data_IF_159262008318
#
_entry.id   IF_159262008318
#
_cell.length_a   1.000
_cell.length_b   1.000
_cell.length_c   1.000
_cell.angle_alpha   90.00
_cell.angle_beta   90.00
_cell.angle_gamma   90.00
#
_symmetry.space_group_name_H-M   'P 1'
#
loop_
_entity.id
_entity.type
_entity.pdbx_description
1 polymer ?
#
# COMPACT_ATOMS: atom_id res chain seq x y z
N UNK A 1 3.15 -22.83 -10.38
CA UNK A 1 2.80 -24.19 -9.35
C UNK A 1 1.92 -24.01 -8.31
N UNK A 2 0.99 -23.89 -7.69
CA UNK A 2 -0.13 -23.56 -7.24
C UNK A 2 0.04 -24.17 -5.77
N UNK A 3 0.76 -23.49 -4.33
CA UNK A 3 0.96 -24.21 -2.99
C UNK A 3 -0.07 -25.38 -2.83
N UNK A 4 -0.89 -26.01 -2.37
CA UNK A 4 -1.14 -27.14 -1.56
C UNK A 4 -1.52 -26.35 0.03
N UNK A 5 -1.05 -25.29 0.60
CA UNK A 5 -1.66 -25.08 1.78
C UNK A 5 -3.09 -23.73 1.34
N UNK A 6 -3.22 -23.68 -0.11
CA UNK A 6 -4.21 -22.88 -0.75
C UNK A 6 -3.92 -21.38 -0.41
N UNK A 7 -4.27 -20.10 -1.37
CA UNK A 7 -3.55 -18.88 -2.21
C UNK A 7 -3.80 -18.24 -0.48
N UNK A 8 -2.39 -17.52 0.06
CA UNK A 8 -1.93 -16.40 0.83
C UNK A 8 -1.84 -15.32 0.09
N UNK A 9 -2.12 -14.63 0.78
CA UNK A 9 -1.97 -13.15 0.18
C UNK A 9 -1.55 -11.93 1.74
N UNK A 10 -0.41 -11.14 1.69
CA UNK A 10 0.07 -10.43 2.43
C UNK A 10 0.60 -8.98 1.89
N UNK A 11 -0.45 -8.18 2.25
CA UNK A 11 -0.52 -6.87 1.37
C UNK A 11 0.07 -5.53 2.19
N UNK A 12 0.69 -5.15 1.88
CA UNK A 12 1.33 -3.42 2.71
C UNK A 12 0.69 -2.40 1.77
N UNK A 13 -0.14 -1.23 1.96
CA UNK A 13 -0.58 -0.69 0.54
C UNK A 13 -0.03 1.23 0.83
N UNK A 14 -0.12 1.71 0.64
CA UNK A 14 0.62 3.33 0.52
C UNK A 14 -0.80 3.81 1.71
N UNK A 15 -1.75 3.40 2.56
CA UNK A 15 -3.02 4.29 3.50
C UNK A 15 -2.00 3.18 4.16
N UNK A 16 -0.90 2.56 4.54
CA UNK A 16 -0.58 1.71 5.78
C UNK A 16 -1.17 0.52 6.48
N UNK A 17 -1.92 0.29 5.64
CA UNK A 17 -2.86 -0.96 6.16
C UNK A 17 -2.20 -2.33 5.45
N UNK A 18 -1.74 -2.81 6.28
CA UNK A 18 -1.69 -4.48 6.29
C UNK A 18 -2.72 -5.19 6.64
N UNK A 19 -3.41 -5.80 4.66
CA UNK A 19 -4.29 -6.55 4.57
C UNK A 19 -3.78 -8.44 4.62
N UNK A 20 -4.33 -9.28 5.76
CA UNK A 20 -4.16 -10.68 4.94
C UNK A 20 -5.03 -11.28 4.61
N UNK A 21 -4.94 -12.43 3.19
CA UNK A 21 -5.50 -13.19 2.78
C UNK A 21 -4.68 -14.51 3.11
N UNK A 22 -5.82 -14.97 4.02
CA UNK A 22 -5.59 -16.83 4.22
C UNK A 22 -6.49 -17.33 4.72
N UNK A 23 -6.29 -18.49 4.36
CA UNK A 23 -7.25 -19.61 5.06
C UNK A 23 -7.34 -19.81 6.82
N UNK A 24 -6.18 -19.33 7.47
CA UNK A 24 -5.69 -19.49 8.88
C UNK A 24 -5.00 -18.31 8.71
N UNK A 25 -5.93 -17.22 9.92
CA UNK A 25 -4.95 -16.09 10.71
C UNK A 25 -4.63 -16.22 11.89
N UNK A 26 -4.57 -17.44 12.58
CA UNK A 26 -3.83 -17.22 14.00
C UNK A 26 -2.30 -16.89 13.72
N UNK A 27 -1.67 -17.37 12.57
CA UNK A 27 -0.10 -17.34 12.94
C UNK A 27 0.34 -15.85 12.45
N UNK A 28 -0.91 -15.18 12.53
CA UNK A 28 -0.55 -13.74 11.78
C UNK A 28 -1.06 -12.91 13.22
N UNK A 29 -2.09 -13.55 13.63
CA UNK A 29 -2.02 -12.75 14.80
C UNK A 29 -1.76 -12.97 16.27
N UNK A 30 -0.68 -14.02 16.10
CA UNK A 30 0.16 -14.34 17.24
C UNK A 30 1.03 -13.56 16.99
N UNK A 31 1.86 -12.79 15.58
CA UNK A 31 3.15 -12.04 15.47
C UNK A 31 2.39 -11.06 15.71
N UNK A 32 1.46 -10.66 15.67
CA UNK A 32 1.03 -8.74 15.45
C UNK A 32 1.02 -8.88 17.19
N UNK A 33 0.39 -9.72 18.28
CA UNK A 33 0.48 -9.63 19.56
C UNK A 33 2.02 -9.76 20.15
N UNK A 34 2.87 -10.01 19.51
CA UNK A 34 4.58 -10.30 20.04
C UNK A 34 5.17 -8.85 19.65
N UNK A 35 4.51 -8.36 18.46
CA UNK A 35 4.67 -7.41 17.86
C UNK A 35 4.44 -5.52 18.95
N UNK A 36 3.71 -6.74 20.08
CA UNK A 36 2.89 -5.41 20.71
C UNK A 36 1.53 -4.40 19.83
N UNK A 37 1.38 -5.37 18.99
CA UNK A 37 -0.10 -4.50 18.57
C UNK A 37 -1.54 -5.50 18.52
N UNK A 38 -2.43 -5.40 19.57
CA UNK A 38 -3.44 -5.99 20.02
C UNK A 38 -4.48 -5.63 19.12
N UNK A 39 -5.27 -6.66 18.89
CA UNK A 39 -6.80 -6.84 18.90
C UNK A 39 -7.65 -5.67 19.15
N UNK A 40 -8.04 -4.88 18.46
CA UNK A 40 -9.30 -3.80 18.93
C UNK A 40 -10.27 -3.96 18.07
N UNK A 41 -11.63 -4.72 18.29
CA UNK A 41 -12.77 -4.77 17.48
C UNK A 41 -13.57 -3.68 18.12
N UNK A 42 -13.28 -2.33 18.46
CA UNK A 42 -13.91 -1.36 18.26
C UNK A 42 -13.17 -0.32 17.44
N UNK A 43 -12.09 -0.26 16.94
CA UNK A 43 -11.68 0.21 15.96
C UNK A 43 -11.99 0.88 15.09
N UNK A 44 -12.76 1.82 14.36
CA UNK A 44 -13.74 2.89 13.47
C UNK A 44 -12.66 2.91 12.32
N UNK A 45 -12.70 2.03 11.33
CA UNK A 45 -12.01 2.57 9.97
C UNK A 45 -13.06 3.62 9.46
N UNK A 46 -12.30 5.11 9.02
CA UNK A 46 -12.69 6.13 8.20
C UNK A 46 -12.26 6.02 7.02
N UNK A 47 -13.16 5.39 6.57
CA UNK A 47 -12.70 5.03 4.89
C UNK A 47 -12.58 6.31 4.40
N UNK A 48 -12.00 7.48 3.60
CA UNK A 48 -12.08 8.13 2.96
C UNK A 48 -12.23 8.54 2.01
N UNK A 49 -13.59 8.99 1.89
CA UNK A 49 -13.86 9.27 0.27
C UNK A 49 -13.44 10.60 -0.49
N UNK A 50 -12.50 9.85 -1.48
CA UNK A 50 -11.76 10.48 -2.18
C UNK A 50 -10.22 10.71 -1.34
N UNK A 51 -9.50 9.51 -1.52
CA UNK A 51 -7.74 9.83 -1.48
C UNK A 51 -7.94 10.69 -2.71
N UNK A 52 -7.61 12.45 -2.34
CA UNK A 52 -7.46 13.41 -3.01
C UNK A 52 -5.53 13.45 -2.81
N UNK A 53 -5.27 12.90 -3.72
CA UNK A 53 -3.27 13.21 -3.61
C UNK A 53 -3.15 13.98 -4.37
N UNK A 54 -3.43 15.30 -2.95
CA UNK A 54 -2.60 16.45 -3.20
C UNK A 54 -0.74 16.43 -3.22
N UNK A 55 -0.64 15.59 -4.49
CA UNK A 55 0.60 15.65 -4.54
C UNK A 55 0.89 17.61 -4.76
N UNK A 56 1.53 18.37 -4.09
CA UNK A 56 2.08 19.57 -4.81
C UNK A 56 2.68 19.98 -5.66
N UNK A 57 2.37 20.79 -6.46
CA UNK A 57 2.68 21.07 -8.32
C UNK A 57 4.35 21.04 -8.23
N UNK A 58 5.09 21.27 -7.14
CA UNK A 58 6.85 21.25 -7.04
C UNK A 58 7.07 19.91 -6.95
N UNK A 59 6.34 18.19 -6.35
CA UNK A 59 6.91 17.55 -6.61
C UNK A 59 6.91 16.78 -7.88
N UNK A 60 6.23 17.26 -8.87
CA UNK A 60 5.96 16.92 -10.49
C UNK A 60 7.32 17.53 -10.85
N UNK A 61 7.50 18.26 -10.69
CA UNK A 61 8.47 19.35 -11.07
C UNK A 61 10.36 18.60 -10.54
N UNK A 62 9.87 18.14 -9.14
CA UNK A 62 11.46 17.17 -8.36
C UNK A 62 11.25 16.21 -8.92
N UNK A 63 10.83 15.34 -9.67
CA UNK A 63 10.19 14.04 -9.98
C UNK A 63 10.60 14.08 -11.15
N UNK A 64 10.54 15.43 -12.54
CA UNK A 64 10.91 15.46 -13.72
C UNK A 64 12.34 15.71 -13.71
N UNK A 65 13.15 16.77 -12.86
CA UNK A 65 14.20 17.14 -12.64
C UNK A 65 15.29 15.06 -12.29
N UNK A 66 14.40 14.56 -11.08
CA UNK A 66 15.32 13.37 -10.59
C UNK A 66 15.26 12.54 -12.34
N UNK A 67 14.22 12.19 -12.77
CA UNK A 67 13.97 11.32 -14.21
C UNK A 67 15.15 12.03 -14.90
N UNK A 68 15.27 13.07 -15.30
CA UNK A 68 16.57 13.54 -15.95
C UNK A 68 17.83 13.45 -15.51
N UNK A 69 18.48 13.27 -14.18
CA UNK A 69 19.39 13.56 -13.93
C UNK A 69 19.50 11.72 -13.84
N UNK A 70 18.85 10.84 -14.05
CA UNK A 70 19.26 9.41 -14.00
C UNK A 70 18.94 9.12 -15.25
N UNK A 71 19.14 9.99 -16.38
CA UNK A 71 18.74 9.30 -18.19
C UNK A 71 17.75 8.71 -18.38
N UNK A 72 16.43 9.00 -17.74
CA UNK A 72 14.99 8.03 -18.34
C UNK A 72 14.62 9.52 -18.76
N UNK A 73 14.62 9.26 -20.41
CA UNK A 73 14.13 10.05 -21.49
C UNK A 73 12.49 10.47 -21.46
N UNK A 74 11.79 8.99 -21.09
CA UNK A 74 10.52 9.80 -21.05
C UNK A 74 9.72 8.95 -19.70
N UNK A 75 9.38 10.60 -18.66
CA UNK A 75 8.19 9.92 -17.64
C UNK A 75 7.47 9.14 -18.82
N UNK A 76 6.59 8.10 -18.07
CA UNK A 76 5.35 7.26 -18.23
C UNK A 76 4.57 7.65 -18.87
N UNK A 77 3.48 7.93 -20.02
CA UNK A 77 2.61 8.57 -20.25
C UNK A 77 1.76 9.19 -19.54
N UNK A 78 1.22 10.42 -19.49
CA UNK A 78 -0.07 10.94 -18.34
C UNK A 78 -1.07 10.13 -18.56
N UNK A 79 -1.34 9.53 -17.71
CA UNK A 79 -2.61 8.70 -16.99
C UNK A 79 -3.49 10.08 -17.23
N UNK A 80 -4.02 10.59 -17.73
CA UNK A 80 -5.13 11.57 -17.62
C UNK A 80 -6.52 11.40 -16.75
N UNK A 81 -6.47 11.10 -15.30
CA UNK A 81 -7.35 10.71 -14.40
C UNK A 81 -8.23 12.01 -14.69
N UNK A 82 -9.86 11.59 -15.16
CA UNK A 82 -10.61 12.53 -15.82
C UNK A 82 -11.13 11.59 -13.78
#
# INVERSE_FOLDING_TARGET
MIDPAGPMEVQFDEHKLLVVYARDLKPFERILRQAGIPRDDRMKFITEAEHLHSTEPHHAKDFEQLCYRIGVDEPAEHVNWE
#
